data_IF_110185629248
#
_entry.id   IF_110185629248
#
_cell.length_a   1.000
_cell.length_b   1.000
_cell.length_c   1.000
_cell.angle_alpha   90.00
_cell.angle_beta   90.00
_cell.angle_gamma   90.00
#
_symmetry.space_group_name_H-M   'P 1'
#
loop_
_entity.id
_entity.type
_entity.pdbx_description
1 polymer ?
#
# COMPACT_ATOMS: atom_id res chain seq x y z
N UNK A 1 -0.05 -3.27 -16.83
CA UNK A 1 1.29 -3.88 -15.75
C UNK A 1 1.02 -3.53 -13.81
N UNK A 2 1.10 -4.67 -13.31
CA UNK A 2 0.71 -4.31 -11.79
C UNK A 2 1.95 -4.39 -10.69
N UNK A 3 2.04 -2.83 -10.56
CA UNK A 3 3.47 -2.95 -9.30
C UNK A 3 2.67 -3.28 -8.19
N UNK A 4 4.28 -3.44 -7.10
CA UNK A 4 3.94 -4.16 -5.89
C UNK A 4 4.52 -2.44 -4.99
N UNK A 5 3.50 -2.06 -4.14
CA UNK A 5 3.75 -0.64 -2.84
C UNK A 5 3.99 -1.36 -1.51
N UNK A 6 4.60 -1.60 -0.26
CA UNK A 6 4.72 -1.45 1.11
C UNK A 6 4.24 -0.64 1.75
N UNK A 7 3.66 -0.54 2.85
CA UNK A 7 3.28 0.57 3.54
C UNK A 7 3.20 0.42 4.75
N UNK A 8 3.59 0.85 5.63
CA UNK A 8 3.46 0.93 7.27
C UNK A 8 2.59 1.67 7.56
N UNK A 9 0.90 1.71 8.23
CA UNK A 9 0.23 2.74 8.91
C UNK A 9 0.26 2.52 10.12
N UNK A 10 -0.41 3.65 10.63
CA UNK A 10 -0.48 3.98 11.58
C UNK A 10 -2.03 2.59 12.36
N UNK A 11 -2.02 2.27 13.07
CA UNK A 11 -3.16 1.73 13.68
C UNK A 11 -4.88 2.49 13.59
N UNK A 12 -4.24 3.55 13.79
CA UNK A 12 -5.46 4.72 14.13
C UNK A 12 -6.47 4.67 13.13
N UNK A 13 -7.46 4.97 13.19
CA UNK A 13 -8.69 5.00 11.99
C UNK A 13 -8.71 6.10 11.39
N UNK A 14 -8.39 5.80 10.02
CA UNK A 14 -8.49 6.30 8.77
C UNK A 14 -6.96 6.18 8.13
N UNK A 15 -6.26 5.80 8.54
CA UNK A 15 -4.59 6.15 7.77
C UNK A 15 -4.90 5.04 6.90
N UNK A 16 -5.41 3.91 6.85
CA UNK A 16 -5.69 3.00 5.81
C UNK A 16 -7.07 3.74 4.60
N UNK A 17 -7.69 4.02 5.55
CA UNK A 17 -8.54 5.26 4.54
C UNK A 17 -8.25 6.13 3.46
N UNK A 18 -7.30 7.21 3.81
CA UNK A 18 -6.55 8.03 3.24
C UNK A 18 -5.17 7.37 2.05
N UNK A 19 -5.28 6.37 2.63
CA UNK A 19 -4.16 5.83 1.77
C UNK A 19 -4.94 4.86 0.33
N UNK A 20 -5.75 4.48 0.90
CA UNK A 20 -6.60 4.20 -0.15
C UNK A 20 -7.18 5.14 -1.67
N UNK A 21 -7.58 6.03 -0.54
CA UNK A 21 -8.11 7.41 -1.29
C UNK A 21 -7.34 8.04 -1.98
N UNK A 22 -5.76 8.31 -1.40
CA UNK A 22 -4.57 8.81 -2.29
C UNK A 22 -4.38 7.86 -3.91
N UNK A 23 -4.64 6.40 -3.73
CA UNK A 23 -4.33 5.65 -5.13
C UNK A 23 -5.18 5.86 -5.88
N UNK A 24 -6.65 5.31 -4.97
CA UNK A 24 -7.61 5.86 -6.48
C UNK A 24 -7.77 7.27 -7.17
N UNK A 25 -7.89 8.32 -5.96
CA UNK A 25 -7.88 9.91 -6.93
C UNK A 25 -6.37 10.37 -7.28
N UNK A 26 -5.55 9.10 -7.61
CA UNK A 26 -4.44 9.76 -8.46
C UNK A 26 -4.27 8.72 -9.54
N UNK A 27 -5.39 7.92 -9.93
CA UNK A 27 -5.70 7.38 -10.96
C UNK A 27 -4.68 5.56 -11.15
N UNK A 28 -4.86 5.15 -10.07
CA UNK A 28 -4.35 4.08 -9.69
C UNK A 28 -5.67 2.95 -9.09
N UNK A 29 -5.62 1.88 -10.01
CA UNK A 29 -6.25 0.73 -9.60
C UNK A 29 -5.64 -0.05 -8.59
N UNK A 30 -6.11 -0.81 -7.51
CA UNK A 30 -5.75 -1.14 -6.59
C UNK A 30 -6.47 -2.70 -7.25
N UNK A 31 -5.13 -3.70 -7.37
CA UNK A 31 -5.68 -5.01 -7.83
C UNK A 31 -6.09 -5.85 -6.93
N UNK A 32 -5.16 -5.54 -5.12
CA UNK A 32 -5.01 -6.42 -4.31
C UNK A 32 -4.51 -5.99 -3.20
N UNK A 33 -4.98 -6.46 -2.11
CA UNK A 33 -4.46 -5.00 -0.88
C UNK A 33 -4.39 -6.58 0.00
N UNK A 34 -3.26 -6.77 0.93
CA UNK A 34 -3.19 -7.73 1.88
C UNK A 34 -2.52 -6.81 3.56
N UNK A 35 -2.85 -6.86 4.43
CA UNK A 35 -2.37 -6.07 5.77
C UNK A 35 -2.37 -6.76 6.82
N UNK A 36 -1.45 -6.96 7.68
CA UNK A 36 -0.86 -7.91 8.61
C UNK A 36 -0.57 -6.63 9.52
N UNK A 37 -0.90 -7.26 10.68
CA UNK A 37 -0.60 -6.03 12.24
C UNK A 37 1.28 -6.63 12.81
N UNK A 38 1.70 -5.70 13.31
CA UNK A 38 2.58 -5.52 13.35
C UNK A 38 2.41 -4.86 14.83
N UNK A 39 2.38 -4.72 15.67
CA UNK A 39 1.82 -4.60 17.14
C UNK A 39 1.28 -3.16 17.10
N UNK A 40 2.21 -2.10 17.27
CA UNK A 40 1.99 -0.87 17.05
C UNK A 40 1.62 -0.52 15.69
N UNK A 41 1.96 -0.77 14.82
CA UNK A 41 1.63 -0.71 13.45
C UNK A 41 1.25 -1.79 12.38
N UNK A 42 0.65 -1.25 11.56
CA UNK A 42 -0.02 -2.11 10.56
C UNK A 42 1.06 -2.39 9.29
N UNK A 43 1.39 -3.31 8.59
CA UNK A 43 1.84 -3.43 7.25
C UNK A 43 0.94 -3.55 5.93
N UNK A 44 0.78 -2.73 4.89
CA UNK A 44 -0.03 -2.77 3.95
C UNK A 44 1.09 -3.42 2.75
N UNK A 45 0.95 -4.53 2.04
CA UNK A 45 1.02 -4.58 0.84
C UNK A 45 -0.11 -4.30 0.08
N UNK A 46 0.11 -3.16 -0.87
CA UNK A 46 -0.95 -3.23 -2.02
C UNK A 46 -0.18 -3.51 -3.59
N UNK A 47 -0.67 -4.05 -4.21
CA UNK A 47 -0.92 -4.09 -5.87
C UNK A 47 -1.81 -3.42 -6.02
N UNK A 48 -0.99 -2.49 -7.30
CA UNK A 48 -1.43 -0.93 -7.99
C UNK A 48 -1.35 -1.27 -9.03
N UNK A 49 -2.19 -0.86 -10.15
CA UNK A 49 -2.01 -0.44 -11.52
C UNK A 49 -2.79 0.75 -12.27
N UNK A 50 -1.75 1.55 -12.81
CA UNK A 50 -2.29 2.73 -13.15
C UNK A 50 -3.26 2.46 -14.74
N UNK A 51 -4.29 3.98 -14.50
CA UNK A 51 -5.43 3.89 -15.15
C UNK A 51 -4.73 3.69 -16.94
N UNK A 52 -3.85 4.60 -17.05
CA UNK A 52 -2.88 5.08 -18.29
C UNK A 52 -1.66 4.69 -18.26
N UNK A 53 -0.68 5.18 -18.74
CA UNK A 53 0.67 4.54 -19.00
C UNK A 53 1.33 6.45 -18.36
N UNK A 54 0.92 6.90 -17.85
CA UNK A 54 1.39 8.17 -17.43
C UNK A 54 1.59 8.22 -15.85
N UNK A 55 0.79 7.32 -15.82
CA UNK A 55 0.90 7.03 -14.28
C UNK A 55 2.26 6.32 -13.45
N UNK A 56 3.11 6.67 -12.85
CA UNK A 56 4.17 6.58 -12.09
C UNK A 56 3.98 6.05 -10.92
N UNK A 57 4.27 5.00 -10.16
CA UNK A 57 4.53 5.19 -9.04
C UNK A 57 5.26 4.96 -7.98
N UNK A 58 6.44 5.71 -9.12
CA UNK A 58 7.65 6.83 -7.74
C UNK A 58 6.86 7.83 -7.24
N UNK A 59 6.17 8.57 -8.28
CA UNK A 59 4.99 9.88 -8.00
C UNK A 59 4.21 9.50 -7.00
N UNK A 60 3.49 8.45 -7.27
CA UNK A 60 2.96 8.00 -6.05
C UNK A 60 3.12 7.46 -4.54
N UNK A 61 4.66 6.89 -4.35
CA UNK A 61 5.16 6.17 -3.58
C UNK A 61 5.50 7.97 -2.39
N UNK A 62 6.46 8.99 -3.51
CA UNK A 62 6.34 10.50 -2.95
C UNK A 62 5.31 10.69 -2.26
N UNK A 63 4.26 10.74 -2.90
CA UNK A 63 2.90 11.10 -2.09
C UNK A 63 2.49 10.70 -0.68
N UNK A 64 2.76 9.27 -0.90
CA UNK A 64 2.28 8.19 0.13
C UNK A 64 3.47 8.66 1.59
N UNK A 65 4.56 8.97 0.95
CA UNK A 65 5.77 9.74 2.05
C UNK A 65 4.71 10.88 3.17
N UNK A 66 3.93 11.80 2.16
CA UNK A 66 3.36 13.44 2.64
C UNK A 66 1.82 12.36 3.74
N UNK A 67 1.69 11.64 3.77
CA UNK A 67 0.22 11.00 4.01
C UNK A 67 0.84 10.60 5.98
N UNK A 68 -0.11 11.51 6.80
CA UNK A 68 -0.55 11.32 8.04
C UNK A 68 -0.52 10.17 8.10
N UNK A 69 0.43 9.35 9.13
CA UNK A 69 0.22 8.20 9.60
C UNK A 69 0.31 6.59 8.70
N UNK A 70 1.45 7.27 7.69
CA UNK A 70 1.51 6.17 6.55
C UNK A 70 3.53 6.46 6.49
N UNK A 71 3.51 5.15 6.04
CA UNK A 71 5.46 5.48 5.69
C UNK A 71 5.65 4.28 5.14
N UNK A 72 5.98 4.78 3.51
CA UNK A 72 6.55 3.45 2.55
C UNK A 72 7.59 3.10 3.42
N UNK A 73 7.81 1.67 3.19
CA UNK A 73 8.63 0.65 3.66
C UNK A 73 9.58 0.07 2.47
N UNK A 74 10.50 -0.25 2.30
CA UNK A 74 11.26 -0.79 1.04
C UNK A 74 10.77 -1.82 0.41
N UNK A 75 11.18 -2.46 -0.59
CA UNK A 75 10.93 -3.97 -0.31
C UNK A 75 11.03 -4.95 0.20
N UNK A 76 10.44 -5.03 1.61
CA UNK A 76 10.22 -5.69 2.39
C UNK A 76 9.97 -7.31 1.73
N UNK A 77 10.32 -8.12 2.57
CA UNK A 77 10.04 -9.58 1.66
C UNK A 77 8.63 -9.75 2.15
N UNK A 78 8.32 -10.68 1.36
CA UNK A 78 6.32 -10.92 0.94
C UNK A 78 5.95 -11.49 2.21
N UNK A 79 4.64 -10.91 2.88
CA UNK A 79 4.44 -11.78 4.05
C UNK A 79 4.41 -13.31 3.60
N UNK A 80 4.79 -13.59 4.63
CA UNK A 80 4.74 -15.40 4.78
C UNK A 80 2.86 -15.38 4.46
N UNK A 81 2.56 -15.95 3.42
CA UNK A 81 1.25 -16.10 2.65
C UNK A 81 1.13 -17.20 4.06
N UNK A 82 0.69 -17.21 5.44
CA UNK A 82 -0.49 -18.58 5.97
C UNK A 82 -1.23 -18.91 4.18
N UNK A 83 -0.64 -19.52 3.64
CA UNK A 83 -1.65 -20.75 2.71
C UNK A 83 -0.61 -21.96 3.19
N UNK A 84 -0.58 -22.13 4.15
CA UNK A 84 -0.23 -23.79 4.73
C UNK A 84 -1.36 -24.37 5.17
N UNK A 85 -1.59 -25.48 5.51
CA UNK A 85 -2.38 -26.67 5.91
C UNK A 85 -3.84 -26.47 5.13
N UNK A 86 -4.13 -27.66 3.98
CA UNK A 86 -5.44 -28.63 4.12
C UNK A 86 -4.99 -29.64 3.04
#
# INVERSE_FOLDING_TARGET
>A
MSDTIHVQIDRADGSLQRLIGLVERRGFHIDGLILADEGALRRVQMRVRGRDDARCTENLGRQIDRLYGCTRIGQVSAFPTEAAAA
#
